data_IF_150999252896
#
_entry.id   IF_150999252896
#
_cell.length_a   1.000
_cell.length_b   1.000
_cell.length_c   1.000
_cell.angle_alpha   90.00
_cell.angle_beta   90.00
_cell.angle_gamma   90.00
#
_symmetry.space_group_name_H-M   'P 1'
#
loop_
_entity.id
_entity.type
_entity.pdbx_description
1 polymer ?
#
# COMPACT_ATOMS: atom_id res chain seq x y z
N UNK A 1 6.09 -6.05 68.63
CA UNK A 1 5.04 -5.84 67.74
C UNK A 1 5.27 -5.64 66.40
N UNK A 2 5.71 -6.41 65.52
CA UNK A 2 4.85 -8.24 66.53
C UNK A 2 4.20 -8.58 64.80
N UNK A 3 5.05 -9.33 63.53
CA UNK A 3 4.34 -9.59 62.51
C UNK A 3 3.17 -9.52 61.60
N UNK A 4 2.23 -10.09 62.91
CA UNK A 4 1.23 -10.82 62.57
C UNK A 4 0.01 -9.07 62.77
N UNK A 5 0.86 -8.43 63.40
CA UNK A 5 -0.18 -6.62 63.52
C UNK A 5 0.17 -6.21 62.24
N UNK A 6 1.43 -6.27 61.87
CA UNK A 6 2.00 -5.78 60.09
C UNK A 6 0.93 -6.47 59.29
N UNK A 7 1.08 -7.86 58.88
CA UNK A 7 -0.02 -8.65 58.02
C UNK A 7 -1.19 -7.83 58.14
N UNK A 8 -1.89 -7.96 59.08
CA UNK A 8 -3.95 -7.55 59.55
C UNK A 8 -3.05 -5.96 58.81
N UNK A 9 -2.71 -5.36 59.30
CA UNK A 9 -2.95 -3.70 58.90
C UNK A 9 -2.59 -3.52 57.37
N UNK A 10 -1.53 -4.23 56.62
CA UNK A 10 -1.30 -4.31 55.45
C UNK A 10 -2.60 -4.97 54.97
N UNK A 11 -3.13 -5.64 54.65
CA UNK A 11 -4.10 -6.40 54.48
C UNK A 11 -5.50 -5.33 54.74
N UNK A 12 -6.14 -5.01 55.45
CA UNK A 12 -7.02 -3.92 55.50
C UNK A 12 -6.96 -2.34 54.93
N UNK A 13 -5.11 -2.53 54.60
CA UNK A 13 -5.23 -1.05 54.29
C UNK A 13 -5.47 -1.08 52.25
N UNK A 14 -4.92 -2.36 51.63
CA UNK A 14 -5.26 -3.66 50.39
C UNK A 14 -6.50 -3.50 50.53
N UNK A 15 -7.41 -3.79 51.12
CA UNK A 15 -8.98 -4.20 51.03
C UNK A 15 -9.34 -2.72 50.66
N UNK A 16 -9.26 -2.28 51.37
CA UNK A 16 -10.19 -0.49 51.79
C UNK A 16 -9.53 0.71 51.21
N UNK A 17 -7.86 0.41 51.08
CA UNK A 17 -7.81 1.82 50.23
C UNK A 17 -6.69 1.44 48.98
N UNK A 18 -7.03 0.22 48.70
CA UNK A 18 -5.66 -0.24 47.54
C UNK A 18 -4.74 -0.35 47.56
N UNK A 19 -3.45 0.17 48.73
CA UNK A 19 -2.50 0.52 48.58
C UNK A 19 -2.09 0.33 50.01
N UNK A 20 -0.41 -0.26 49.74
CA UNK A 20 0.57 -0.93 51.06
C UNK A 20 1.19 0.67 52.03
N UNK A 21 0.87 0.51 53.07
CA UNK A 21 1.54 1.44 54.23
C UNK A 21 2.97 1.81 54.04
N UNK A 22 3.45 2.93 53.84
CA UNK A 22 4.84 3.28 53.75
C UNK A 22 5.73 2.35 54.88
N UNK A 23 4.99 2.46 56.10
CA UNK A 23 5.96 1.28 56.94
C UNK A 23 6.63 -0.08 56.49
N UNK A 24 5.24 -0.30 55.91
CA UNK A 24 5.19 -1.80 55.85
C UNK A 24 5.98 -1.87 54.30
N UNK A 25 6.44 -1.15 53.54
CA UNK A 25 7.42 -0.74 52.58
C UNK A 25 8.49 -1.24 52.75
N UNK A 26 8.62 -0.26 53.97
CA UNK A 26 10.36 -0.23 54.30
C UNK A 26 10.64 -1.99 55.04
N UNK A 27 9.60 -2.12 56.20
CA UNK A 27 10.16 -3.41 56.33
C UNK A 27 9.86 -4.55 55.97
N UNK A 28 9.09 -4.65 54.79
CA UNK A 28 9.64 -5.18 53.94
C UNK A 28 10.72 -5.62 52.65
N UNK A 29 11.42 -4.47 52.74
CA UNK A 29 12.42 -3.84 51.95
C UNK A 29 11.64 -4.02 50.24
N UNK A 30 10.37 -3.45 50.11
CA UNK A 30 9.78 -3.32 48.75
C UNK A 30 9.82 -1.52 48.48
N UNK A 31 10.37 -1.31 47.75
CA UNK A 31 10.34 -0.53 46.16
C UNK A 31 8.85 0.04 45.81
N UNK A 32 8.33 1.03 46.02
CA UNK A 32 7.21 0.90 45.11
C UNK A 32 7.26 1.02 43.12
N UNK A 33 7.31 0.26 42.76
CA UNK A 33 7.30 0.73 41.39
C UNK A 33 6.73 1.76 40.58
N UNK A 34 7.71 2.97 40.96
CA UNK A 34 7.15 4.48 40.09
C UNK A 34 6.33 3.76 38.81
N UNK A 35 5.31 4.45 38.32
CA UNK A 35 4.33 4.50 37.28
C UNK A 35 4.97 5.08 36.22
N UNK A 36 6.13 5.60 36.25
CA UNK A 36 7.47 6.50 35.26
C UNK A 36 8.24 5.09 34.98
N UNK A 37 8.28 3.81 35.33
CA UNK A 37 8.64 2.55 34.41
C UNK A 37 8.11 2.28 33.32
N UNK A 38 6.68 2.42 32.77
CA UNK A 38 6.54 2.48 31.20
C UNK A 38 7.37 3.39 30.59
N UNK A 39 8.53 2.94 30.40
CA UNK A 39 9.32 3.62 28.54
C UNK A 39 8.18 3.53 27.90
N UNK A 40 7.69 5.14 27.56
CA UNK A 40 7.16 5.39 26.61
C UNK A 40 7.26 4.91 25.65
N UNK A 41 6.64 4.03 25.21
CA UNK A 41 6.22 2.95 24.07
C UNK A 41 5.69 4.43 23.65
N UNK A 42 6.61 4.83 22.76
CA UNK A 42 6.19 5.86 21.95
C UNK A 42 5.31 5.33 20.81
N UNK A 43 4.14 5.49 21.44
CA UNK A 43 2.77 5.45 20.07
C UNK A 43 3.32 5.35 18.95
N UNK A 44 4.31 4.79 18.38
CA UNK A 44 4.94 5.06 16.88
C UNK A 44 3.38 4.88 16.21
N UNK A 45 2.86 6.17 15.92
CA UNK A 45 2.36 6.71 14.84
C UNK A 45 2.20 5.90 13.67
N UNK A 46 1.37 5.36 13.45
CA UNK A 46 1.12 4.20 12.40
C UNK A 46 1.37 4.86 10.95
N UNK A 47 2.33 3.93 10.26
CA UNK A 47 3.15 4.64 8.83
C UNK A 47 1.64 5.19 8.56
N UNK A 48 1.81 6.15 8.11
CA UNK A 48 1.35 6.39 7.16
C UNK A 48 1.37 6.54 5.82
N UNK A 49 0.16 5.85 4.77
CA UNK A 49 0.33 5.09 3.83
C UNK A 49 0.89 6.51 2.95
N UNK A 50 1.87 6.14 2.62
CA UNK A 50 2.57 7.23 1.38
C UNK A 50 2.10 6.47 -0.14
N UNK A 51 2.05 7.91 -0.89
CA UNK A 51 1.45 7.52 -2.40
C UNK A 51 2.35 6.52 -3.13
N UNK A 52 3.45 6.48 -2.62
CA UNK A 52 4.13 5.00 -3.02
C UNK A 52 3.81 3.88 -2.68
N UNK A 53 3.68 3.77 -1.67
CA UNK A 53 3.13 2.52 -1.36
C UNK A 53 1.58 1.70 -2.50
N UNK A 54 1.01 2.55 -2.47
CA UNK A 54 -0.15 2.82 -3.59
C UNK A 54 0.32 2.43 -4.79
N UNK A 55 1.51 2.75 -5.46
CA UNK A 55 2.32 2.59 -6.82
C UNK A 55 2.82 0.73 -6.42
N UNK A 56 3.43 0.62 -5.61
CA UNK A 56 4.42 -0.42 -5.16
C UNK A 56 3.24 -1.21 -4.77
N UNK A 57 2.34 -1.66 -4.21
CA UNK A 57 0.44 -2.15 -4.38
C UNK A 57 0.39 -2.98 -5.94
N UNK A 58 0.30 -1.74 -6.54
CA UNK A 58 -0.61 -1.92 -7.85
C UNK A 58 0.28 -3.04 -8.32
N UNK A 59 1.89 -2.63 -8.70
CA UNK A 59 3.21 -3.95 -9.14
C UNK A 59 2.55 -5.16 -8.05
N UNK A 60 2.65 -5.06 -7.20
CA UNK A 60 2.44 -6.11 -6.36
C UNK A 60 1.32 -7.22 -6.72
N UNK A 61 0.19 -6.49 -7.16
CA UNK A 61 -1.04 -7.00 -7.67
C UNK A 61 -0.60 -7.39 -9.38
N UNK A 62 0.50 -7.04 -9.96
CA UNK A 62 0.33 -7.24 -11.31
C UNK A 62 1.23 -8.25 -11.10
N UNK A 63 2.02 -8.39 -10.55
CA UNK A 63 3.42 -9.58 -10.33
C UNK A 63 2.73 -11.27 -9.62
N UNK A 64 1.50 -10.95 -8.86
CA UNK A 64 1.40 -11.84 -8.39
C UNK A 64 0.24 -12.53 -9.14
N UNK A 65 -0.41 -11.45 -10.21
CA UNK A 65 -1.84 -12.22 -10.78
C UNK A 65 -1.01 -12.55 -12.19
N UNK A 66 -0.18 -11.89 -12.30
CA UNK A 66 0.45 -12.52 -14.07
C UNK A 66 1.64 -11.99 -14.20
N UNK A 67 2.48 -12.48 -13.36
CA UNK A 67 3.98 -12.53 -13.83
C UNK A 67 4.66 -11.27 -13.94
N UNK A 68 3.80 -10.07 -14.25
CA UNK A 68 4.72 -8.93 -15.05
C UNK A 68 5.82 -8.46 -14.63
N UNK A 69 6.16 -8.34 -13.72
CA UNK A 69 7.41 -7.78 -13.15
C UNK A 69 8.24 -8.81 -13.73
N UNK A 70 8.57 -10.19 -13.52
CA UNK A 70 9.21 -11.20 -14.45
C UNK A 70 9.25 -11.37 -15.57
N UNK A 71 8.34 -10.84 -16.07
CA UNK A 71 9.04 -11.38 -17.84
C UNK A 71 9.22 -9.46 -18.54
N UNK A 72 9.28 -8.49 -17.79
CA UNK A 72 9.82 -7.39 -18.41
C UNK A 72 11.03 -7.26 -17.65
N UNK A 73 11.61 -7.98 -16.59
CA UNK A 73 12.73 -7.94 -16.02
C UNK A 73 13.52 -8.97 -16.62
N UNK A 74 13.25 -10.37 -17.71
CA UNK A 74 13.36 -10.65 -18.34
C UNK A 74 14.28 -10.45 -19.56
N UNK A 75 15.74 -10.48 -19.74
CA UNK A 75 16.32 -10.50 -21.24
C UNK A 75 15.71 -11.39 -21.96
N UNK A 76 14.84 -10.88 -22.98
CA UNK A 76 14.37 -11.56 -23.65
C UNK A 76 15.49 -11.89 -25.43
N UNK A 77 16.17 -11.24 -25.51
CA UNK A 77 17.17 -11.52 -26.85
C UNK A 77 17.10 -12.85 -27.35
N UNK A 78 17.53 -13.68 -26.67
CA UNK A 78 17.47 -14.90 -27.11
C UNK A 78 16.70 -15.62 -27.56
N UNK A 79 15.24 -15.01 -27.06
CA UNK A 79 13.92 -16.07 -27.56
C UNK A 79 13.67 -15.55 -28.86
N UNK A 80 13.03 -16.54 -29.86
CA UNK A 80 12.25 -16.82 -30.90
C UNK A 80 10.87 -15.69 -30.62
N UNK A 81 10.35 -15.39 -31.68
CA UNK A 81 8.64 -14.50 -31.40
C UNK A 81 8.11 -15.45 -31.44
N UNK A 82 7.89 -17.10 -31.49
CA UNK A 82 6.85 -17.85 -31.30
C UNK A 82 6.78 -18.12 -29.73
N UNK A 83 8.22 -18.21 -29.05
CA UNK A 83 7.84 -18.26 -27.61
C UNK A 83 7.89 -17.33 -27.34
N UNK A 84 8.13 -16.02 -27.13
CA UNK A 84 7.89 -14.72 -26.78
C UNK A 84 6.28 -14.45 -26.96
N UNK A 85 5.59 -14.99 -27.86
CA UNK A 85 4.03 -15.04 -28.23
C UNK A 85 3.69 -16.26 -27.25
N UNK A 86 4.34 -17.29 -27.05
CA UNK A 86 3.63 -18.17 -26.01
C UNK A 86 3.20 -17.83 -24.86
N UNK A 87 4.19 -17.19 -24.43
CA UNK A 87 4.52 -16.43 -23.32
C UNK A 87 3.47 -15.21 -22.69
N UNK A 88 3.58 -14.63 -23.88
CA UNK A 88 2.95 -13.15 -23.12
C UNK A 88 1.51 -13.50 -23.66
N UNK A 89 0.67 -13.93 -24.03
CA UNK A 89 -0.62 -14.21 -24.20
C UNK A 89 -1.13 -14.70 -22.84
N UNK A 90 -0.60 -15.63 -22.48
CA UNK A 90 -1.26 -15.75 -20.92
C UNK A 90 -1.23 -14.95 -20.02
N UNK A 91 0.28 -14.08 -19.65
CA UNK A 91 0.37 -13.30 -19.07
C UNK A 91 -0.42 -11.58 -19.29
N UNK A 92 -0.47 -11.54 -20.93
CA UNK A 92 -1.56 -10.09 -20.64
C UNK A 92 -2.93 -10.25 -20.80
N UNK A 93 -3.27 -11.51 -20.78
CA UNK A 93 -4.95 -11.60 -20.31
C UNK A 93 -5.10 -11.97 -18.66
N UNK A 94 -4.29 -12.14 -17.85
CA UNK A 94 -3.71 -12.25 -16.39
C UNK A 94 -3.51 -10.48 -16.28
N UNK A 95 -2.80 -10.16 -16.35
CA UNK A 95 -2.62 -8.63 -16.74
C UNK A 95 -3.67 -8.07 -16.87
N UNK A 96 -4.59 -7.86 -17.67
CA UNK A 96 -5.45 -7.26 -18.22
C UNK A 96 -7.01 -7.14 -17.25
N UNK A 97 -7.20 -8.88 -17.05
CA UNK A 97 -7.96 -9.17 -15.72
C UNK A 97 -7.84 -8.65 -14.77
N UNK A 98 -6.97 -8.54 -14.19
CA UNK A 98 -6.64 -7.87 -12.52
C UNK A 98 -6.34 -6.69 -12.75
N UNK A 99 -6.35 -5.60 -13.81
CA UNK A 99 -6.43 -4.27 -14.20
C UNK A 99 -7.94 -4.54 -13.97
N UNK A 100 -8.49 -4.38 -15.22
CA UNK A 100 -10.30 -4.57 -15.07
C UNK A 100 -10.57 -4.81 -13.35
N UNK A 101 -10.23 -6.25 -12.50
CA UNK A 101 -10.60 -6.07 -11.09
C UNK A 101 -10.60 -4.65 -10.35
N UNK A 102 -9.29 -4.53 -10.26
CA UNK A 102 -8.61 -3.17 -9.20
C UNK A 102 -8.89 -1.55 -9.86
N UNK A 103 -8.93 -1.41 -11.13
CA UNK A 103 -8.67 -0.18 -11.73
C UNK A 103 -9.83 -0.04 -13.12
N UNK A 104 -10.89 0.28 -13.00
CA UNK A 104 -11.75 0.30 -13.80
C UNK A 104 -11.29 1.56 -14.86
N UNK A 105 -10.75 1.10 -16.23
CA UNK A 105 -10.00 2.14 -17.61
C UNK A 105 -10.93 2.82 -18.29
N UNK A 106 -11.27 3.82 -18.21
CA UNK A 106 -11.97 4.65 -19.32
C UNK A 106 -11.42 5.52 -20.11
N UNK A 107 -11.93 5.62 -21.65
CA UNK A 107 -11.04 6.53 -22.54
C UNK A 107 -11.33 8.09 -22.01
N UNK A 108 -10.40 8.59 -22.30
CA UNK A 108 -9.94 10.36 -21.86
C UNK A 108 -11.13 10.32 -22.69
N UNK A 109 -10.62 10.33 -23.86
CA UNK A 109 -11.44 10.88 -25.68
C UNK A 109 -12.64 10.02 -25.49
N UNK A 110 -14.29 10.02 -25.84
CA UNK A 110 -14.73 8.83 -26.06
C UNK A 110 -15.07 9.27 -27.57
N UNK A 111 -13.50 8.62 -28.36
CA UNK A 111 -13.64 8.87 -30.33
C UNK A 111 -12.89 7.68 -30.79
N UNK A 112 -13.30 7.75 -32.20
CA UNK A 112 -12.47 6.46 -32.67
C UNK A 112 -10.92 7.26 -32.95
N UNK A 113 -9.89 6.68 -32.83
CA UNK A 113 -8.84 6.77 -32.96
C UNK A 113 -8.03 6.82 -34.33
N UNK A 114 -7.50 7.98 -35.24
CA UNK A 114 -7.96 8.19 -36.85
C UNK A 114 -8.71 9.09 -37.21
N UNK A 115 -10.04 9.53 -36.63
CA UNK A 115 -10.75 10.21 -36.71
C UNK A 115 -10.44 12.16 -36.13
N UNK A 116 -11.15 12.56 -37.00
CA UNK A 116 -10.99 14.23 -36.51
C UNK A 116 -11.94 14.22 -35.00
N UNK A 117 -11.06 14.75 -33.84
CA UNK A 117 -11.68 14.82 -32.65
C UNK A 117 -11.80 16.47 -32.49
N UNK A 118 -12.97 17.29 -31.70
CA UNK A 118 -12.76 18.42 -30.97
C UNK A 118 -12.39 18.33 -29.50
N UNK A 119 -11.49 18.28 -28.86
CA UNK A 119 -11.64 17.46 -27.64
C UNK A 119 -12.64 18.86 -26.76
N UNK A 120 -13.66 18.33 -26.23
CA UNK A 120 -14.62 19.30 -25.45
C UNK A 120 -13.80 19.52 -23.78
N UNK A 121 -12.98 18.37 -23.46
CA UNK A 121 -12.24 18.21 -22.11
C UNK A 121 -11.10 19.98 -21.93
N UNK A 122 -11.77 20.47 -21.30
CA UNK A 122 -11.22 21.28 -20.43
C UNK A 122 -9.80 21.64 -20.08
N UNK A 123 -9.56 20.51 -19.08
CA UNK A 123 -8.56 20.28 -18.66
C UNK A 123 -7.05 19.76 -19.38
N UNK A 124 -6.17 20.54 -19.54
CA UNK A 124 -4.75 20.62 -20.06
C UNK A 124 -4.01 19.78 -19.94
N UNK A 125 -4.20 18.87 -19.03
CA UNK A 125 -3.34 17.67 -18.49
C UNK A 125 -4.19 16.59 -19.22
N UNK A 126 -5.61 16.72 -19.71
CA UNK A 126 -5.69 15.45 -20.08
C UNK A 126 -5.85 14.89 -21.64
N UNK A 127 -5.46 16.15 -22.17
CA UNK A 127 -5.28 16.01 -23.91
C UNK A 127 -3.82 16.94 -24.27
N UNK A 128 -2.78 15.84 -25.14
CA UNK A 128 -1.86 16.58 -25.79
C UNK A 128 -1.95 16.79 -27.27
N UNK A 129 -1.76 17.74 -27.32
CA UNK A 129 -1.69 17.99 -28.77
C UNK A 129 -0.43 17.43 -29.36
N UNK A 130 -0.08 16.90 -30.29
CA UNK A 130 0.95 16.93 -31.38
C UNK A 130 1.49 17.34 -32.70
N UNK A 131 2.48 16.83 -32.63
CA UNK A 131 2.78 17.93 -34.47
C UNK A 131 2.86 18.95 -34.47
N UNK A 132 2.19 19.72 -36.05
CA UNK A 132 2.25 21.21 -35.96
C UNK A 132 1.34 22.15 -35.30
N UNK A 133 1.61 22.06 -33.97
CA UNK A 133 0.44 22.61 -33.20
C UNK A 133 0.62 24.80 -33.19
N UNK A 134 -0.59 24.75 -33.41
CA UNK A 134 -0.16 26.30 -33.92
C UNK A 134 -0.22 27.13 -32.43
N UNK A 135 0.52 28.30 -32.24
CA UNK A 135 0.66 29.16 -31.41
C UNK A 135 -0.33 29.64 -30.12
N UNK A 136 -1.82 29.16 -30.77
CA UNK A 136 -2.96 29.55 -30.33
C UNK A 136 -3.96 28.24 -29.60
N UNK A 137 -5.09 28.30 -28.99
CA UNK A 137 -5.41 27.48 -28.34
C UNK A 137 -5.89 26.32 -29.81
N UNK A 138 -5.31 24.77 -29.86
CA UNK A 138 -5.99 24.59 -31.25
C UNK A 138 -7.45 23.92 -31.02
N UNK A 139 -8.12 23.69 -32.09
CA UNK A 139 -9.59 23.65 -32.06
C UNK A 139 -9.79 22.21 -32.39
N UNK A 140 -8.70 21.31 -32.33
CA UNK A 140 -8.90 19.53 -32.24
C UNK A 140 -7.80 19.04 -33.47
N UNK A 141 -7.99 18.01 -33.73
CA UNK A 141 -6.65 17.29 -34.07
C UNK A 141 -7.15 15.52 -34.47
N UNK A 142 -6.52 15.14 -35.66
CA UNK A 142 -6.86 13.29 -35.73
C UNK A 142 -6.83 12.71 -34.41
N UNK A 143 -7.38 12.05 -33.59
CA UNK A 143 -7.28 11.29 -32.11
C UNK A 143 -6.55 10.20 -32.54
N UNK A 144 -5.68 10.50 -31.94
CA UNK A 144 -4.15 9.16 -32.06
C UNK A 144 -4.38 7.62 -31.61
N UNK A 145 -4.74 8.70 -29.91
CA UNK A 145 -4.63 7.72 -28.91
C UNK A 145 -5.92 8.13 -28.28
N UNK A 146 -6.96 7.72 -27.07
CA UNK A 146 -7.70 8.10 -26.60
C UNK A 146 -7.50 8.42 -25.41
N UNK A 147 -6.29 7.80 -24.99
CA UNK A 147 -5.82 7.97 -23.91
C UNK A 147 -6.74 7.18 -22.26
N UNK A 148 -6.11 7.17 -21.46
CA UNK A 148 -6.67 6.04 -20.47
C UNK A 148 -7.11 7.41 -18.78
N UNK A 149 -8.25 7.13 -18.43
CA UNK A 149 -8.65 7.71 -17.12
C UNK A 149 -9.20 6.69 -16.05
N UNK A 150 -8.84 6.81 -15.10
CA UNK A 150 -9.26 5.88 -14.04
C UNK A 150 -10.68 6.26 -13.38
N UNK A 151 -11.35 5.47 -13.97
CA UNK A 151 -13.35 5.53 -13.30
C UNK A 151 -13.58 5.38 -12.61
N UNK A 152 -13.55 3.62 -12.15
CA UNK A 152 -12.77 3.13 -10.76
C UNK A 152 -11.47 2.76 -10.47
N UNK A 153 -11.69 2.84 -8.90
CA UNK A 153 -10.45 2.33 -8.15
C UNK A 153 -11.04 1.40 -6.81
N UNK A 154 -10.27 0.15 -7.15
CA UNK A 154 -10.72 -0.76 -5.83
C UNK A 154 -9.72 -1.64 -5.78
N UNK A 155 -8.88 -0.99 -4.54
CA UNK A 155 -7.64 -1.79 -4.15
C UNK A 155 -7.77 -2.61 -2.94
N UNK A 156 -7.21 -3.81 -2.53
CA UNK A 156 -7.09 -4.29 -1.21
C UNK A 156 -6.39 -3.40 -0.13
N UNK A 157 -7.12 -3.38 0.51
CA UNK A 157 -6.51 -2.54 2.10
C UNK A 157 -5.16 -3.17 2.15
N UNK A 158 -4.28 -1.91 2.19
CA UNK A 158 -2.85 -2.03 2.49
C UNK A 158 -2.39 -2.21 4.11
N UNK A 159 -1.83 -3.76 4.46
CA UNK A 159 -1.16 -3.89 5.82
C UNK A 159 -0.45 -3.13 6.17
N UNK A 160 -0.30 -2.56 7.62
CA UNK A 160 0.35 -1.39 7.48
C UNK A 160 1.89 -2.11 8.23
N UNK A 161 1.70 -2.98 8.96
CA UNK A 161 2.84 -4.29 8.90
C UNK A 161 3.06 -4.88 7.83
N UNK A 162 2.77 -4.62 7.03
CA UNK A 162 3.44 -5.27 5.71
C UNK A 162 4.95 -4.29 5.14
N UNK A 163 5.92 -4.98 4.67
CA UNK A 163 6.76 -4.04 4.03
C UNK A 163 6.33 -4.12 2.55
N UNK A 164 5.86 -2.57 1.70
CA UNK A 164 5.16 -2.60 1.07
C UNK A 164 6.46 -2.43 -0.23
N UNK A 165 7.72 -2.49 0.11
CA UNK A 165 9.02 -2.51 -1.06
C UNK A 165 9.09 -4.04 -1.61
N UNK A 166 8.81 -4.79 -0.48
CA UNK A 166 8.88 -6.54 -1.30
C UNK A 166 7.89 -6.66 -2.10
N UNK A 167 7.61 -6.58 -3.36
CA UNK A 167 7.18 -6.96 -4.28
C UNK A 167 6.26 -8.08 -4.60
N UNK A 168 6.76 -8.93 -4.68
CA UNK A 168 6.91 -10.31 -3.88
C UNK A 168 7.93 -10.89 -3.34
N UNK A 169 7.42 -12.10 -2.66
CA UNK A 169 8.06 -12.88 -1.61
C UNK A 169 9.09 -14.12 -2.48
N UNK A 170 10.54 -13.82 -2.16
CA UNK A 170 11.23 -15.15 -2.20
C UNK A 170 10.93 -16.37 -1.86
N UNK A 171 11.08 -17.41 -2.92
CA UNK A 171 10.08 -18.79 -2.60
C UNK A 171 11.41 -19.69 -2.52
N UNK A 172 11.66 -20.28 -1.29
CA UNK A 172 13.01 -21.63 -0.82
C UNK A 172 11.92 -22.56 -0.76
N UNK A 173 12.66 -23.43 -1.56
CA UNK A 173 12.18 -24.66 -0.86
C UNK A 173 12.87 -25.65 0.23
N UNK A 174 12.76 -26.18 1.19
CA UNK A 174 13.31 -26.96 1.97
C UNK A 174 13.72 -28.44 1.71
N UNK A 175 14.71 -29.03 1.73
CA UNK A 175 14.68 -30.32 1.73
C UNK A 175 14.98 -31.16 2.79
#
# INVERSE_FOLDING_TARGET
>A
MGRIWLAIRSFFSILFQGKLPDDGLIVLGLTRRSASATKSMQTGAAPAVRATDGALQILSILQRDSRLVDFIMEDVAAYSDEQIGAAVRGLHDQARESLKRYVKLEPVIDGVEGTFTNPTVSDSAAVKFIGNVPAGKPQGGVLRHKGWRAGRIDLPALNAKQDSSIIAPAELEIE
#
